data_IF_209603775171
#
_entry.id   IF_209603775171
#
_cell.length_a   1.000
_cell.length_b   1.000
_cell.length_c   1.000
_cell.angle_alpha   90.00
_cell.angle_beta   90.00
_cell.angle_gamma   90.00
#
_symmetry.space_group_name_H-M   'P 1'
#
loop_
_entity.id
_entity.type
_entity.pdbx_description
1 polymer ?
#
# COMPACT_ATOMS: atom_id res chain seq x y z
N UNK A 1 -3.77 -4.96 -21.02
CA UNK A 1 -3.22 -4.23 -19.58
C UNK A 1 -4.40 -3.59 -18.33
N UNK A 2 -3.80 -3.92 -17.27
CA UNK A 2 -4.41 -3.65 -16.22
C UNK A 2 -4.12 -1.42 -15.97
N UNK A 3 -5.34 -0.89 -15.61
CA UNK A 3 -5.02 0.28 -15.31
C UNK A 3 -4.14 0.57 -14.03
N UNK A 4 -3.64 1.79 -13.56
CA UNK A 4 -3.07 1.63 -12.51
C UNK A 4 -2.83 3.48 -12.51
N UNK A 5 -3.66 3.79 -11.22
CA UNK A 5 -3.56 5.18 -10.81
C UNK A 5 -2.43 5.63 -10.89
N UNK A 6 -1.38 5.06 -10.48
CA UNK A 6 0.23 5.86 -11.14
C UNK A 6 0.53 6.04 -12.10
N UNK A 7 -0.30 5.59 -13.26
CA UNK A 7 0.19 6.21 -14.63
C UNK A 7 0.24 7.36 -14.78
N UNK A 8 -0.90 8.12 -13.77
CA UNK A 8 -1.20 9.67 -14.23
C UNK A 8 -0.40 10.44 -13.42
N UNK A 9 0.47 10.06 -11.99
CA UNK A 9 1.41 10.14 -11.43
C UNK A 9 2.56 10.68 -12.26
N UNK A 10 2.97 9.71 -13.10
CA UNK A 10 4.26 9.17 -13.67
C UNK A 10 3.99 10.32 -14.59
N UNK A 11 2.96 10.53 -15.62
CA UNK A 11 2.55 11.22 -16.71
C UNK A 11 2.54 13.00 -16.42
N UNK A 12 1.99 13.57 -14.79
CA UNK A 12 2.20 14.33 -14.37
C UNK A 12 3.71 15.48 -14.31
N UNK A 13 4.45 14.23 -13.59
CA UNK A 13 5.74 14.47 -13.03
C UNK A 13 6.55 14.77 -14.46
N UNK A 14 6.29 13.84 -15.58
CA UNK A 14 7.35 14.00 -16.76
C UNK A 14 6.83 15.63 -17.21
N UNK A 15 5.54 16.02 -17.50
CA UNK A 15 4.90 16.81 -17.44
C UNK A 15 5.18 18.29 -17.00
N UNK A 16 5.50 18.25 -15.73
CA UNK A 16 5.82 19.22 -14.75
C UNK A 16 6.84 20.04 -14.99
N UNK A 17 7.87 19.31 -15.97
CA UNK A 17 9.40 19.63 -15.82
C UNK A 17 10.29 19.61 -14.67
N UNK A 18 9.86 18.65 -13.84
CA UNK A 18 10.18 18.46 -12.75
C UNK A 18 11.50 18.36 -12.62
N UNK A 19 13.01 19.08 -11.87
CA UNK A 19 13.73 19.01 -11.81
C UNK A 19 14.08 17.91 -11.04
N UNK A 20 13.16 17.13 -9.91
CA UNK A 20 13.28 15.75 -9.23
C UNK A 20 13.23 14.61 -10.30
N UNK A 21 14.05 14.38 -9.45
CA UNK A 21 13.81 12.08 -10.24
C UNK A 21 12.78 11.99 -9.25
N UNK A 22 11.94 10.89 -9.98
CA UNK A 22 10.98 10.32 -9.60
C UNK A 22 11.50 8.90 -9.19
N UNK A 23 11.11 8.70 -7.97
CA UNK A 23 11.95 7.50 -7.40
C UNK A 23 10.20 6.76 -6.69
N UNK A 24 10.00 5.63 -7.57
CA UNK A 24 9.31 4.41 -7.56
C UNK A 24 9.59 3.46 -6.34
N UNK A 25 9.18 3.23 -5.21
CA UNK A 25 9.41 2.43 -3.99
C UNK A 25 7.95 1.35 -3.97
N UNK A 26 8.21 0.46 -3.39
CA UNK A 26 7.35 -0.52 -2.88
C UNK A 26 7.56 -2.13 -2.99
N UNK A 27 6.45 -2.77 -2.61
CA UNK A 27 6.94 -4.23 -2.42
C UNK A 27 7.02 -4.97 -3.64
N UNK A 28 7.85 -6.04 -3.79
CA UNK A 28 8.58 -6.78 -5.46
C UNK A 28 6.78 -7.13 -5.77
N UNK A 29 6.69 -7.57 -7.12
CA UNK A 29 5.76 -7.55 -8.17
C UNK A 29 4.76 -7.33 -8.13
N UNK A 30 4.73 -6.05 -7.65
CA UNK A 30 3.64 -4.86 -7.61
C UNK A 30 3.52 -4.15 -8.98
N UNK A 31 4.83 -4.24 -9.95
CA UNK A 31 4.06 -4.15 -11.14
C UNK A 31 5.09 -2.30 -11.51
N UNK A 32 5.72 -2.36 -10.57
CA UNK A 32 6.50 -0.74 -10.77
C UNK A 32 7.36 -1.18 -12.38
N UNK A 33 8.65 -2.07 -12.15
CA UNK A 33 8.93 -2.17 -14.15
C UNK A 33 8.25 -1.85 -15.42
N UNK A 34 7.28 -2.48 -14.91
CA UNK A 34 6.39 -2.64 -15.88
C UNK A 34 5.39 -1.69 -16.49
N UNK A 35 5.02 -0.34 -15.05
CA UNK A 35 4.26 0.43 -15.32
C UNK A 35 5.18 2.29 -15.85
N UNK A 36 6.13 1.54 -15.65
CA UNK A 36 7.62 2.63 -16.20
C UNK A 36 7.92 2.59 -17.20
N UNK A 37 8.19 1.50 -17.90
CA UNK A 37 8.65 0.97 -18.93
C UNK A 37 7.34 1.52 -20.20
N UNK A 38 6.12 1.07 -19.97
CA UNK A 38 4.84 1.23 -20.55
C UNK A 38 4.82 2.92 -20.83
N UNK A 39 4.93 3.52 -19.22
CA UNK A 39 4.86 4.69 -20.03
C UNK A 39 6.00 5.66 -20.38
N UNK A 40 6.97 4.84 -20.44
CA UNK A 40 8.32 5.64 -21.08
C UNK A 40 8.46 5.02 -22.60
N UNK A 41 8.03 4.25 -22.62
CA UNK A 41 7.81 3.87 -24.02
C UNK A 41 6.91 4.73 -24.90
N UNK A 42 5.51 5.09 -24.29
CA UNK A 42 4.38 5.80 -25.05
C UNK A 42 4.91 7.65 -25.13
N UNK A 43 5.68 7.89 -24.06
CA UNK A 43 5.65 9.44 -24.15
C UNK A 43 7.35 9.16 -24.58
N UNK A 44 8.07 8.61 -24.42
CA UNK A 44 9.77 9.68 -25.43
C UNK A 44 9.82 8.27 -26.18
N UNK A 45 10.83 9.30 -27.64
CA UNK A 45 11.16 8.34 -28.61
C UNK A 45 12.65 7.59 -28.10
N UNK A 46 13.75 8.07 -27.35
CA UNK A 46 14.63 7.20 -26.10
C UNK A 46 13.99 6.60 -25.11
N UNK A 47 13.77 5.09 -25.06
CA UNK A 47 13.97 4.84 -23.33
C UNK A 47 14.90 3.74 -23.36
N UNK A 48 16.05 4.23 -22.18
CA UNK A 48 16.67 3.79 -21.80
C UNK A 48 16.72 3.49 -20.34
N UNK A 49 16.63 1.76 -20.60
CA UNK A 49 16.34 0.96 -19.44
C UNK A 49 17.92 0.30 -18.71
N UNK A 50 18.27 0.27 -17.45
CA UNK A 50 19.46 -0.27 -16.57
C UNK A 50 18.82 -0.86 -15.62
N UNK A 51 18.94 -1.84 -15.53
CA UNK A 51 18.44 -3.03 -14.39
C UNK A 51 19.53 -2.99 -13.38
N UNK A 52 19.94 -2.44 -12.58
CA UNK A 52 21.05 -2.63 -11.50
C UNK A 52 21.26 -3.78 -10.69
N UNK A 53 20.41 -4.85 -10.83
CA UNK A 53 20.30 -6.18 -10.14
C UNK A 53 21.60 -6.87 -11.42
N UNK A 54 20.47 -6.92 -12.65
CA UNK A 54 21.90 -7.01 -13.47
C UNK A 54 23.03 -7.41 -14.16
N UNK A 55 22.96 -5.77 -13.81
CA UNK A 55 24.51 -5.06 -13.41
C UNK A 55 25.31 -5.92 -12.83
N UNK A 56 24.96 -5.76 -11.51
CA UNK A 56 25.58 -6.22 -10.25
C UNK A 56 26.18 -7.78 -10.19
N UNK A 57 25.20 -8.28 -10.95
CA UNK A 57 25.61 -9.95 -11.18
C UNK A 57 26.31 -10.31 -12.34
N UNK A 58 26.09 -9.24 -13.22
CA UNK A 58 26.90 -8.96 -14.52
C UNK A 58 28.29 -8.36 -14.75
N UNK A 59 28.12 -7.46 -15.95
CA UNK A 59 29.55 -6.73 -15.88
C UNK A 59 29.91 -5.85 -15.08
N UNK A 60 29.25 -5.28 -13.97
CA UNK A 60 29.44 -4.70 -12.83
C UNK A 60 29.77 -3.36 -13.52
N UNK A 61 29.15 -2.71 -14.43
CA UNK A 61 29.50 -1.26 -15.18
C UNK A 61 29.01 -0.12 -14.17
N UNK A 62 28.45 0.00 -13.09
CA UNK A 62 28.00 1.07 -12.30
C UNK A 62 28.78 0.86 -10.86
N UNK A 63 29.53 -0.15 -10.96
CA UNK A 63 30.10 -0.84 -8.92
C UNK A 63 31.14 0.18 -8.57
N UNK A 64 31.81 0.98 -9.61
CA UNK A 64 32.53 2.23 -9.17
C UNK A 64 32.13 3.83 -9.52
N UNK A 65 30.78 3.74 -9.49
CA UNK A 65 30.56 4.94 -10.16
C UNK A 65 30.17 6.00 -9.47
N UNK A 66 31.35 7.32 -9.52
CA UNK A 66 31.11 8.16 -8.13
C UNK A 66 30.94 9.41 -8.91
N UNK A 67 30.94 9.44 -9.97
CA UNK A 67 30.93 11.03 -11.14
C UNK A 67 29.68 11.00 -11.96
N UNK A 68 28.86 12.11 -12.13
CA UNK A 68 28.01 12.13 -13.14
C UNK A 68 28.66 12.02 -14.88
N UNK A 69 29.74 12.37 -15.05
CA UNK A 69 30.37 12.00 -15.86
C UNK A 69 30.51 10.70 -16.22
N UNK A 70 31.15 9.99 -15.28
CA UNK A 70 31.24 8.29 -15.23
C UNK A 70 29.96 7.48 -15.57
N UNK A 71 28.86 8.29 -14.80
CA UNK A 71 27.23 7.36 -15.31
C UNK A 71 27.37 7.78 -16.61
N UNK A 72 27.24 8.81 -17.33
CA UNK A 72 27.42 9.18 -18.56
C UNK A 72 27.81 8.27 -19.35
N UNK A 73 29.10 8.08 -19.37
CA UNK A 73 29.76 7.33 -20.19
C UNK A 73 29.19 5.59 -19.85
N UNK A 74 29.35 5.15 -18.97
CA UNK A 74 28.64 4.04 -18.87
C UNK A 74 27.39 3.93 -19.52
N UNK A 75 25.98 4.54 -19.35
CA UNK A 75 24.87 4.65 -19.85
C UNK A 75 25.10 4.76 -21.39
N UNK A 76 26.62 5.85 -21.90
CA UNK A 76 26.51 5.78 -23.30
C UNK A 76 26.79 4.65 -24.18
N UNK A 77 27.80 3.50 -23.86
CA UNK A 77 28.35 2.41 -23.39
C UNK A 77 27.10 1.23 -23.85
N UNK A 78 26.07 1.25 -23.12
CA UNK A 78 24.75 0.39 -22.73
C UNK A 78 23.74 1.13 -24.21
N UNK A 79 23.77 2.13 -24.21
CA UNK A 79 22.72 3.15 -25.08
C UNK A 79 22.96 3.29 -26.56
N UNK A 80 24.36 3.46 -27.06
CA UNK A 80 24.92 3.91 -28.43
C UNK A 80 24.24 5.22 -28.63
N UNK A 81 23.48 4.62 -30.27
CA UNK A 81 23.01 6.11 -30.52
C UNK A 81 21.94 6.35 -29.87
N UNK A 82 21.24 5.56 -29.00
CA UNK A 82 20.05 6.32 -28.61
C UNK A 82 20.02 7.41 -27.11
N UNK A 83 21.12 8.00 -26.86
CA UNK A 83 21.33 9.56 -26.28
C UNK A 83 21.12 10.39 -26.88
N UNK A 84 19.79 10.82 -27.02
CA UNK A 84 19.17 11.82 -27.63
C UNK A 84 19.14 12.86 -26.87
N UNK A 85 17.95 13.89 -26.99
CA UNK A 85 18.16 14.90 -26.55
C UNK A 85 17.41 15.10 -25.07
N UNK A 86 17.16 15.92 -23.59
CA UNK A 86 16.29 15.63 -22.67
C UNK A 86 14.74 15.57 -23.04
N UNK A 87 14.12 16.59 -23.93
CA UNK A 87 13.16 15.87 -24.55
C UNK A 87 12.63 14.30 -25.02
N UNK A 88 13.51 14.11 -25.33
CA UNK A 88 13.21 12.67 -26.44
C UNK A 88 13.75 11.57 -25.77
N UNK A 89 14.39 11.84 -24.39
CA UNK A 89 15.02 10.95 -24.00
C UNK A 89 14.53 10.50 -22.41
N UNK A 90 14.19 9.13 -21.72
CA UNK A 90 13.89 8.97 -20.39
C UNK A 90 15.23 8.08 -20.06
N UNK A 91 16.11 8.01 -18.73
CA UNK A 91 16.95 6.92 -18.23
C UNK A 91 15.67 6.31 -17.38
N UNK A 92 15.69 5.18 -17.63
CA UNK A 92 15.24 4.18 -16.24
C UNK A 92 16.09 3.47 -15.71
N UNK A 93 16.65 3.77 -14.11
CA UNK A 93 17.33 2.98 -13.42
C UNK A 93 16.24 2.13 -12.59
N UNK A 94 16.57 0.84 -12.80
CA UNK A 94 15.67 0.18 -11.97
C UNK A 94 16.17 -0.82 -11.26
N UNK A 95 15.88 -1.11 -9.92
CA UNK A 95 16.16 -1.81 -8.65
C UNK A 95 17.57 -0.88 -8.36
N UNK A 96 17.65 0.43 -8.00
CA UNK A 96 18.57 1.03 -7.24
C UNK A 96 19.20 0.52 -6.52
N UNK A 97 18.73 0.09 -5.79
CA UNK A 97 19.46 -0.41 -4.68
C UNK A 97 20.39 -1.57 -4.25
N UNK A 98 20.43 -2.17 -5.25
CA UNK A 98 21.71 -2.71 -5.77
C UNK A 98 22.81 -2.09 -6.06
N UNK A 99 23.12 -0.60 -6.36
CA UNK A 99 23.97 -0.05 -5.45
C UNK A 99 23.78 1.49 -4.52
N UNK A 100 23.98 0.86 -3.68
CA UNK A 100 23.29 2.25 -2.73
C UNK A 100 23.85 3.68 -2.44
N UNK A 101 25.52 3.63 -3.42
CA UNK A 101 25.68 4.68 -3.64
C UNK A 101 25.76 5.55 -4.53
N UNK A 102 24.57 5.20 -5.67
CA UNK A 102 23.88 5.76 -6.97
C UNK A 102 22.81 6.60 -6.18
N UNK A 103 22.25 6.41 -5.12
CA UNK A 103 21.18 7.02 -4.52
C UNK A 103 21.45 8.41 -4.25
N UNK A 104 22.94 8.15 -3.73
CA UNK A 104 23.31 9.74 -3.52
C UNK A 104 23.52 10.55 -4.72
N UNK A 105 24.47 9.74 -5.96
CA UNK A 105 24.57 10.11 -7.17
C UNK A 105 23.10 10.96 -8.08
N UNK A 106 22.05 10.60 -7.52
CA UNK A 106 20.32 10.85 -7.90
C UNK A 106 20.21 12.85 -7.64
N UNK A 107 21.00 12.94 -6.94
CA UNK A 107 21.47 14.66 -6.52
C UNK A 107 22.10 14.85 -7.61
N UNK A 108 23.22 14.90 -8.13
CA UNK A 108 23.46 15.19 -8.86
C UNK A 108 23.31 15.10 -10.16
N UNK A 109 22.77 14.09 -10.73
CA UNK A 109 22.06 13.94 -11.96
C UNK A 109 21.19 14.58 -11.85
N UNK A 110 20.03 15.04 -11.04
CA UNK A 110 18.92 16.07 -11.07
C UNK A 110 19.66 17.49 -11.15
N UNK A 111 20.47 17.64 -10.77
CA UNK A 111 21.00 19.16 -10.18
C UNK A 111 21.52 19.52 -11.96
N UNK A 112 22.28 18.68 -12.61
CA UNK A 112 22.57 18.61 -14.14
C UNK A 112 21.50 18.96 -15.24
N UNK A 113 20.55 18.02 -14.73
CA UNK A 113 19.16 17.93 -15.92
C UNK A 113 19.28 17.60 -17.31
N UNK A 114 20.66 17.26 -18.31
CA UNK A 114 20.49 16.70 -18.61
C UNK A 114 19.74 15.85 -19.67
N UNK A 115 19.05 14.65 -18.95
CA UNK A 115 18.02 13.92 -19.41
C UNK A 115 16.82 13.80 -18.05
N UNK A 116 16.00 13.14 -18.69
CA UNK A 116 14.73 13.00 -17.47
C UNK A 116 15.33 11.71 -17.15
N UNK A 117 14.99 11.42 -15.75
CA UNK A 117 15.30 10.31 -14.83
C UNK A 117 13.93 9.83 -14.07
N UNK A 118 13.78 8.34 -13.90
CA UNK A 118 12.86 7.93 -13.61
C UNK A 118 13.95 6.48 -12.55
N UNK A 119 13.71 6.35 -11.18
CA UNK A 119 14.19 5.30 -10.45
C UNK A 119 13.04 4.58 -10.11
N UNK A 120 13.38 2.93 -9.84
CA UNK A 120 12.80 2.55 -8.73
C UNK A 120 13.47 1.61 -8.25
N UNK A 121 12.91 1.19 -7.39
CA UNK A 121 13.51 0.11 -6.69
C UNK A 121 12.44 -0.54 -5.50
N UNK A 122 13.04 -2.32 -5.06
CA UNK A 122 12.37 -2.75 -3.95
C UNK A 122 12.76 -2.21 -2.90
N UNK A 123 12.25 -2.57 -1.45
CA UNK A 123 13.16 -2.30 -0.27
C UNK A 123 13.92 -0.47 -0.21
N UNK A 124 13.17 0.33 -1.09
CA UNK A 124 14.13 1.31 -0.87
C UNK A 124 13.87 1.92 0.40
N UNK A 125 13.09 1.93 0.74
CA UNK A 125 12.52 2.13 2.32
C UNK A 125 13.87 1.61 3.42
N UNK A 126 14.47 0.39 3.13
CA UNK A 126 15.24 0.05 3.97
C UNK A 126 17.20 0.63 3.55
N UNK A 127 17.32 1.00 2.22
CA UNK A 127 18.15 0.67 1.82
C UNK A 127 18.22 2.76 2.16
N UNK A 128 17.13 3.50 1.90
CA UNK A 128 17.17 4.60 2.49
C UNK A 128 17.65 4.93 3.90
N UNK A 129 17.40 4.25 4.73
CA UNK A 129 17.81 4.14 6.55
C UNK A 129 19.13 3.96 6.43
N UNK A 130 19.83 2.90 5.67
CA UNK A 130 21.32 2.77 5.99
C UNK A 130 21.79 3.81 5.13
N UNK A 131 21.16 4.71 3.92
CA UNK A 131 22.21 5.67 3.59
C UNK A 131 22.75 6.90 4.05
N UNK A 132 23.90 7.31 4.24
CA UNK A 132 24.53 8.33 4.82
C UNK A 132 24.11 9.67 4.39
N UNK A 133 23.74 9.85 3.17
CA UNK A 133 22.41 10.94 2.66
C UNK A 133 21.82 10.98 1.57
N UNK A 134 20.40 11.06 2.18
CA UNK A 134 19.77 10.68 1.06
C UNK A 134 18.99 11.90 0.62
N UNK A 135 19.21 12.02 -1.09
CA UNK A 135 18.73 13.31 -1.67
C UNK A 135 17.45 14.46 -1.53
N UNK A 136 16.91 14.34 -0.15
CA UNK A 136 15.44 14.66 -0.30
C UNK A 136 14.87 15.61 -1.27
N UNK A 137 15.95 16.93 -1.45
CA UNK A 137 15.43 17.91 -2.37
C UNK A 137 15.24 17.34 -4.15
N UNK A 138 16.08 16.11 -4.22
CA UNK A 138 16.01 16.06 -5.53
C UNK A 138 15.39 14.88 -5.83
N UNK A 139 14.82 14.25 -5.32
CA UNK A 139 13.58 13.19 -5.53
C UNK A 139 12.24 13.32 -5.41
N UNK A 140 11.42 12.91 -5.69
CA UNK A 140 10.00 12.81 -5.32
C UNK A 140 9.71 11.42 -5.67
N UNK A 141 9.59 11.14 -4.05
CA UNK A 141 9.09 9.73 -3.60
C UNK A 141 7.71 9.16 -3.87
N UNK A 142 7.30 8.40 -4.42
CA UNK A 142 6.10 8.07 -4.45
C UNK A 142 6.21 6.59 -4.55
N UNK A 143 5.07 5.61 -3.49
CA UNK A 143 4.92 4.29 -3.15
C UNK A 143 4.17 3.65 -3.94
N UNK A 144 4.22 2.77 -4.84
CA UNK A 144 3.47 1.76 -5.25
C UNK A 144 3.06 0.69 -4.13
N UNK A 145 1.18 0.45 -4.64
CA UNK A 145 0.81 -0.83 -3.54
C UNK A 145 0.30 -1.52 -4.86
N UNK A 146 -0.04 -2.61 -4.54
CA UNK A 146 -0.90 -3.78 -5.11
C UNK A 146 -1.90 -2.77 -5.74
N UNK A 147 -2.59 -3.67 -6.60
CA UNK A 147 -4.12 -2.84 -6.79
C UNK A 147 -5.52 -2.50 -6.23
N UNK A 148 -5.66 -1.25 -6.01
CA UNK A 148 -6.40 -1.36 -4.96
C UNK A 148 -8.08 -1.66 -5.74
N UNK A 149 -9.27 -1.51 -4.33
CA UNK A 149 -9.97 -2.19 -5.17
C UNK A 149 -11.03 -1.14 -6.75
N UNK A 150 -10.86 -0.30 -6.71
CA UNK A 150 -11.13 0.83 -7.73
C UNK A 150 -10.14 -0.09 -9.04
N UNK A 151 -9.01 -0.20 -9.11
CA UNK A 151 -8.28 -0.88 -10.08
C UNK A 151 -8.61 -2.09 -10.38
N UNK A 152 -8.61 -3.03 -9.20
CA UNK A 152 -9.60 -4.21 -9.56
C UNK A 152 -10.76 -4.16 -10.79
N UNK A 153 -11.55 -3.30 -9.85
CA UNK A 153 -13.28 -2.69 -10.74
C UNK A 153 -12.89 -2.32 -12.45
N UNK A 154 -12.37 -1.56 -12.92
CA UNK A 154 -11.44 -1.38 -13.93
C UNK A 154 -11.23 -2.71 -14.70
N UNK A 155 -10.24 -3.35 -13.71
CA UNK A 155 -9.74 -4.91 -14.36
C UNK A 155 -10.92 -5.83 -15.13
N UNK A 156 -11.96 -5.42 -14.15
CA UNK A 156 -13.03 -6.85 -14.49
C UNK A 156 -13.98 -5.75 -15.47
N UNK A 157 -13.78 -4.79 -16.24
CA UNK A 157 -14.51 -4.04 -17.17
C UNK A 157 -15.55 -3.13 -16.65
N UNK A 158 -15.27 -2.89 -15.26
CA UNK A 158 -15.95 -1.48 -15.07
C UNK A 158 -16.09 -0.48 -15.51
N UNK A 159 -16.49 0.91 -16.21
CA UNK A 159 -15.71 2.05 -16.54
C UNK A 159 -16.04 3.11 -15.64
N UNK A 160 -15.03 4.29 -16.17
CA UNK A 160 -14.86 5.77 -15.36
C UNK A 160 -16.74 6.05 -14.97
N UNK A 161 -17.58 6.01 -16.10
CA UNK A 161 -19.15 6.33 -16.09
C UNK A 161 -19.36 6.02 -14.70
N UNK A 162 -19.78 4.33 -14.37
CA UNK A 162 -20.01 4.14 -13.10
C UNK A 162 -19.20 4.06 -11.76
N UNK A 163 -17.84 4.04 -12.18
CA UNK A 163 -17.52 4.47 -10.75
C UNK A 163 -17.42 5.85 -10.78
N UNK A 164 -17.89 7.07 -11.04
CA UNK A 164 -17.88 8.52 -10.66
C UNK A 164 -18.99 8.85 -10.52
N UNK A 165 -20.07 7.74 -11.08
CA UNK A 165 -21.24 7.74 -10.24
C UNK A 165 -21.90 7.13 -9.23
N UNK A 166 -20.93 5.65 -8.90
CA UNK A 166 -20.85 5.71 -7.39
C UNK A 166 -20.49 6.47 -6.51
N UNK A 167 -18.99 7.08 -6.62
CA UNK A 167 -18.75 8.13 -6.26
C UNK A 167 -19.43 9.48 -5.49
N UNK A 168 -20.12 10.29 -6.68
CA UNK A 168 -21.25 11.37 -6.69
C UNK A 168 -22.48 10.12 -5.20
N UNK A 169 -22.44 9.08 -4.99
CA UNK A 169 -23.44 8.19 -4.59
C UNK A 169 -22.85 8.31 -2.98
N UNK A 170 -21.47 7.84 -3.03
CA UNK A 170 -20.92 8.08 -1.67
C UNK A 170 -20.63 9.74 -0.88
N UNK A 171 -20.16 10.28 -2.28
CA UNK A 171 -20.59 11.60 -1.27
C UNK A 171 -21.55 12.48 -0.91
N UNK A 172 -22.79 12.00 -1.70
CA UNK A 172 -24.36 12.76 -1.08
C UNK A 172 -23.85 11.42 0.19
N UNK A 173 -23.81 10.60 0.17
CA UNK A 173 -24.47 9.60 1.82
C UNK A 173 -25.42 9.08 0.82
N UNK A 174 -25.76 8.53 -0.75
CA UNK A 174 -26.97 8.02 -0.91
C UNK A 174 -26.52 6.30 -1.40
N UNK A 175 -27.76 5.35 -0.85
CA UNK A 175 -27.37 4.18 -1.54
C UNK A 175 -27.33 3.56 -2.61
N UNK A 176 -26.49 2.24 -3.28
CA UNK A 176 -26.92 1.78 -4.68
C UNK A 176 -28.38 0.87 -4.55
N UNK A 177 -28.67 1.26 -6.06
CA UNK A 177 -29.87 0.09 -6.27
C UNK A 177 -29.52 -1.10 -5.79
N UNK A 178 -30.78 -1.96 -5.72
CA UNK A 178 -29.58 -3.34 -5.50
C UNK A 178 -29.37 -4.17 -6.33
N UNK A 179 -29.44 -4.46 -7.69
CA UNK A 179 -28.40 -4.62 -8.52
C UNK A 179 -27.02 -4.43 -8.61
N UNK A 180 -26.97 -3.04 -8.58
CA UNK A 180 -25.51 -2.63 -8.46
C UNK A 180 -24.57 -3.16 -6.66
N UNK A 181 -25.27 -2.86 -5.62
CA UNK A 181 -25.09 -3.39 -4.67
C UNK A 181 -24.09 -5.23 -4.69
N UNK A 182 -25.22 -5.77 -5.38
CA UNK A 182 -25.37 -7.21 -5.55
C UNK A 182 -24.20 -7.24 -6.56
N UNK A 183 -23.78 -6.71 -7.42
CA UNK A 183 -22.61 -7.09 -8.17
C UNK A 183 -21.08 -6.55 -7.76
N UNK A 184 -21.34 -4.85 -7.05
CA UNK A 184 -20.36 -4.91 -6.23
C UNK A 184 -19.88 -5.06 -4.82
N UNK A 185 -20.75 -6.16 -4.23
CA UNK A 185 -20.45 -7.38 -3.11
C UNK A 185 -19.62 -8.67 -3.90
N UNK A 186 -20.19 -8.83 -5.36
CA UNK A 186 -20.22 -9.72 -5.78
C UNK A 186 -17.89 -9.73 -6.29
N UNK A 187 -18.09 -8.82 -6.64
CA UNK A 187 -17.10 -8.16 -7.04
C UNK A 187 -15.44 -7.90 -5.60
N UNK A 188 -16.01 -7.31 -5.22
CA UNK A 188 -15.67 -7.25 -3.60
C UNK A 188 -15.52 -8.78 -2.70
N UNK A 189 -16.34 -9.57 -2.92
CA UNK A 189 -15.85 -11.10 -2.40
C UNK A 189 -14.65 -11.43 -3.74
N UNK A 190 -14.97 -11.20 -4.86
CA UNK A 190 -14.11 -11.77 -5.71
C UNK A 190 -12.77 -11.15 -5.62
N UNK A 191 -11.99 -9.81 -5.23
CA UNK A 191 -11.11 -8.98 -4.44
C UNK A 191 -10.23 -9.74 -3.49
N UNK A 192 -11.41 -10.39 -2.54
CA UNK A 192 -11.03 -10.80 -1.63
C UNK A 192 -10.07 -11.76 -1.29
N UNK A 193 -10.69 -12.18 -2.42
CA UNK A 193 -9.76 -14.04 -3.10
C UNK A 193 -8.44 -13.87 -3.86
N UNK A 194 -8.45 -12.74 -4.95
CA UNK A 194 -7.90 -12.71 -5.96
C UNK A 194 -6.61 -11.41 -5.66
N UNK A 195 -6.74 -10.53 -4.77
CA UNK A 195 -6.38 -9.57 -4.37
C UNK A 195 -5.78 -8.54 -5.05
N UNK A 196 -4.59 -7.77 -5.13
CA UNK A 196 -4.24 -6.45 -5.98
C UNK A 196 -3.38 -7.09 -6.64
N UNK A 197 -2.46 -8.25 -6.25
CA UNK A 197 -1.23 -8.43 -7.23
C UNK A 197 -1.61 -8.80 -8.31
N UNK A 198 -0.47 -8.15 -9.33
CA UNK A 198 -0.90 -8.05 -10.69
C UNK A 198 -0.87 -9.03 -11.44
N UNK A 199 -0.06 -10.30 -11.21
CA UNK A 199 0.15 -11.54 -11.62
C UNK A 199 -1.66 -12.43 -11.39
N UNK A 200 -1.73 -12.24 -10.37
CA UNK A 200 -3.08 -12.91 -9.58
C UNK A 200 -3.98 -12.30 -10.25
N UNK A 201 -4.46 -10.97 -10.72
CA UNK A 201 -5.29 -10.57 -11.45
C UNK A 201 -5.07 -10.91 -12.75
N UNK A 202 -4.37 -10.72 -12.88
CA UNK A 202 -4.18 -11.39 -14.87
C UNK A 202 -4.13 -12.86 -15.07
N UNK A 203 -4.23 -13.59 -14.06
CA UNK A 203 -4.37 -15.18 -14.21
C UNK A 203 -5.78 -15.25 -13.96
N UNK A 204 -6.35 -14.12 -13.09
CA UNK A 204 -7.80 -14.33 -12.38
C UNK A 204 -8.90 -13.89 -14.05
N UNK A 205 -8.41 -13.01 -14.47
CA UNK A 205 -8.98 -12.07 -15.52
C UNK A 205 -8.91 -13.42 -16.77
N UNK A 206 -7.50 -13.86 -17.30
CA UNK A 206 -7.52 -14.67 -18.37
C UNK A 206 -8.29 -16.20 -18.37
N UNK A 207 -8.20 -16.65 -16.84
CA UNK A 207 -8.52 -18.29 -17.01
C UNK A 207 -9.38 -18.07 -16.02
N UNK A 208 -9.78 -17.14 -15.16
CA UNK A 208 -10.98 -17.37 -14.02
C UNK A 208 -10.80 -18.92 -13.13
N UNK A 209 -9.35 -19.27 -12.88
CA UNK A 209 -9.04 -20.59 -12.08
C UNK A 209 -8.84 -19.72 -10.84
N UNK A 210 -9.59 -20.22 -9.57
CA UNK A 210 -8.64 -19.39 -8.64
C UNK A 210 -7.29 -20.23 -7.86
N UNK A 211 -7.28 -21.39 -8.49
CA UNK A 211 -6.09 -22.54 -8.37
C UNK A 211 -5.06 -21.91 -8.66
N UNK A 212 -5.29 -21.13 -10.11
CA UNK A 212 -3.44 -20.53 -10.64
C UNK A 212 -3.31 -19.55 -10.17
N UNK A 213 -4.53 -18.76 -9.45
CA UNK A 213 -4.28 -17.41 -8.35
C UNK A 213 -3.57 -17.69 -7.08
N UNK A 214 -3.98 -19.24 -6.73
CA UNK A 214 -3.39 -19.40 -5.40
C UNK A 214 -2.16 -19.86 -5.63
N UNK A 215 -1.60 -20.51 -6.80
CA UNK A 215 0.24 -20.54 -6.64
C UNK A 215 0.72 -19.69 -7.03
N UNK A 216 0.47 -18.61 -7.91
CA UNK A 216 0.93 -16.90 -7.34
C UNK A 216 1.09 -16.61 -6.21
N UNK A 217 -0.21 -16.00 -5.65
CA UNK A 217 -0.04 -15.69 -4.25
C UNK A 217 0.96 -16.67 -3.59
N UNK A 218 1.27 -17.96 -3.41
CA UNK A 218 1.63 -18.44 -2.42
C UNK A 218 3.25 -18.70 -2.99
N UNK A 219 3.86 -18.32 -4.06
CA UNK A 219 5.07 -17.86 -4.22
C UNK A 219 5.52 -16.60 -4.08
N UNK A 220 4.59 -15.87 -4.33
CA UNK A 220 4.62 -14.73 -4.38
C UNK A 220 5.11 -14.07 -2.39
N UNK A 221 4.37 -14.86 -2.02
CA UNK A 221 4.44 -14.84 -0.05
C UNK A 221 5.70 -15.72 0.10
N UNK A 222 5.95 -16.70 -0.20
CA UNK A 222 7.46 -17.68 -0.18
C UNK A 222 8.61 -16.53 -0.66
N UNK A 223 8.75 -15.74 -1.52
CA UNK A 223 9.26 -15.14 -1.83
C UNK A 223 9.66 -13.72 -0.85
N UNK A 224 8.69 -13.05 -0.68
CA UNK A 224 8.46 -12.51 0.41
C UNK A 224 9.37 -12.91 2.17
N UNK A 225 8.91 -13.65 2.15
CA UNK A 225 9.74 -14.42 3.21
C UNK A 225 11.20 -15.01 3.35
N UNK A 226 11.58 -15.02 1.97
CA UNK A 226 12.81 -15.24 1.40
C UNK A 226 13.55 -14.05 1.57
N UNK A 227 13.22 -12.81 0.70
CA UNK A 227 13.55 -11.93 0.49
C UNK A 227 13.87 -10.83 1.70
N UNK A 228 12.91 -11.04 2.92
CA UNK A 228 12.97 -10.36 4.27
C UNK A 228 14.30 -11.13 4.49
N UNK A 229 14.58 -12.45 4.65
CA UNK A 229 16.14 -13.49 5.19
C UNK A 229 17.06 -12.82 4.52
N UNK A 230 17.19 -12.15 3.57
CA UNK A 230 18.52 -11.86 2.71
C UNK A 230 19.28 -10.39 2.94
N UNK A 231 18.72 -9.77 3.99
CA UNK A 231 19.10 -8.22 4.32
C UNK A 231 19.97 -8.14 5.63
N UNK A 232 19.47 -9.18 6.35
CA UNK A 232 20.15 -9.44 7.98
C UNK A 232 20.01 -10.59 8.22
N UNK A 233 21.75 -11.20 8.10
CA UNK A 233 21.88 -12.47 8.37
C UNK A 233 21.61 -13.27 9.44
N UNK A 234 21.98 -11.91 10.86
CA UNK A 234 21.75 -12.26 11.98
C UNK A 234 20.41 -12.34 12.53
N UNK A 235 19.52 -11.35 12.04
CA UNK A 235 18.27 -10.93 12.35
C UNK A 235 17.13 -11.60 11.38
N UNK A 236 17.94 -12.02 10.66
CA UNK A 236 16.54 -13.01 9.11
C UNK A 236 15.50 -13.80 9.65
N UNK A 237 16.22 -14.44 10.47
CA UNK A 237 14.69 -15.44 11.18
C UNK A 237 14.00 -14.79 12.18
N UNK A 238 14.01 -13.85 12.57
CA UNK A 238 13.79 -12.95 13.43
C UNK A 238 12.31 -12.35 12.63
N UNK A 239 12.60 -11.51 11.37
CA UNK A 239 12.23 -11.28 10.24
C UNK A 239 11.04 -12.12 10.12
N UNK A 240 11.14 -13.25 9.23
CA UNK A 240 10.55 -14.01 8.61
C UNK A 240 9.72 -14.45 9.99
N UNK A 241 9.60 -14.41 10.99
CA UNK A 241 8.58 -15.33 11.57
C UNK A 241 7.98 -14.38 12.54
N UNK A 242 8.33 -12.99 12.06
CA UNK A 242 7.01 -11.43 12.26
C UNK A 242 6.43 -11.97 11.28
N UNK A 243 6.71 -12.01 9.77
CA UNK A 243 5.66 -12.44 8.77
C UNK A 243 5.28 -13.39 8.93
N UNK A 244 5.57 -14.37 9.22
CA UNK A 244 5.19 -15.53 9.31
C UNK A 244 4.12 -15.48 10.26
N UNK A 245 4.13 -14.90 11.39
CA UNK A 245 3.26 -14.41 12.26
C UNK A 245 1.31 -13.80 12.03
N UNK A 246 1.78 -12.67 11.19
CA UNK A 246 0.90 -11.79 10.64
C UNK A 246 -0.44 -12.60 10.51
N UNK A 247 -0.98 -13.89 9.91
CA UNK A 247 -1.83 -13.92 8.97
C UNK A 247 -2.74 -14.55 10.74
N UNK A 248 -1.61 -15.80 11.90
CA UNK A 248 -2.60 -15.81 12.39
C UNK A 248 -2.59 -14.43 13.90
N UNK A 249 -2.17 -13.89 14.13
CA UNK A 249 -2.37 -12.67 14.42
C UNK A 249 -3.94 -11.98 13.84
N UNK A 250 -4.34 -11.79 12.86
CA UNK A 250 -5.41 -11.41 12.10
C UNK A 250 -6.83 -12.09 12.55
N UNK A 251 -6.38 -13.53 13.37
CA UNK A 251 -7.54 -14.22 13.20
C UNK A 251 -7.37 -14.27 15.07
N UNK A 252 -6.86 -13.67 15.70
CA UNK A 252 -7.24 -13.14 16.83
C UNK A 252 -7.83 -12.23 17.25
N UNK A 253 -8.77 -12.46 18.68
CA UNK A 253 -9.43 -11.25 19.33
C UNK A 253 -8.93 -9.92 18.92
N UNK A 254 -7.79 -9.45 19.51
CA UNK A 254 -6.66 -8.63 19.60
C UNK A 254 -5.72 -8.92 18.54
N UNK A 255 -5.75 -8.45 17.52
CA UNK A 255 -5.16 -8.53 16.15
C UNK A 255 -3.93 -7.52 16.44
N UNK A 256 -3.41 -7.29 17.21
CA UNK A 256 -1.80 -6.89 17.50
C UNK A 256 -0.73 -8.19 18.09
N UNK A 257 0.51 -7.43 17.28
CA UNK A 257 1.56 -8.43 17.42
C UNK A 257 1.81 -8.45 19.05
N UNK A 258 2.56 -9.68 19.46
CA UNK A 258 2.15 -10.23 21.07
C UNK A 258 4.33 -10.53 20.43
N UNK A 259 4.94 -9.87 21.34
CA UNK A 259 6.42 -9.70 21.41
C UNK A 259 7.03 -11.30 21.65
N UNK A 260 6.30 -12.05 22.80
CA UNK A 260 6.76 -13.17 23.46
C UNK A 260 6.55 -14.31 22.25
N UNK A 261 5.53 -14.52 21.49
CA UNK A 261 5.09 -15.35 20.36
C UNK A 261 6.03 -15.09 19.20
N UNK A 262 7.21 -14.39 19.26
CA UNK A 262 7.78 -14.03 17.31
C UNK A 262 9.01 -15.34 18.30
N UNK A 263 9.93 -15.74 19.46
CA UNK A 263 10.74 -16.36 19.56
C UNK A 263 9.95 -17.86 20.90
N UNK A 264 8.36 -17.83 20.94
CA UNK A 264 8.37 -18.55 22.15
C UNK A 264 8.92 -17.85 23.43
N UNK A 265 9.10 -16.98 23.48
CA UNK A 265 10.46 -16.29 25.09
C UNK A 265 9.77 -15.81 25.69
N UNK A 266 9.92 -15.72 26.88
CA UNK A 266 8.82 -14.78 27.51
C UNK A 266 10.13 -13.77 28.12
N UNK A 267 9.43 -12.33 28.65
CA UNK A 267 10.49 -11.38 28.90
C UNK A 267 10.42 -10.50 27.67
N UNK A 268 10.13 -10.88 26.68
CA UNK A 268 10.46 -9.81 25.32
C UNK A 268 9.78 -9.22 25.43
N UNK A 269 9.78 -7.95 24.97
CA UNK A 269 9.63 -6.80 24.58
C UNK A 269 9.37 -6.27 23.23
N UNK A 270 8.52 -5.69 22.94
CA UNK A 270 7.98 -4.78 21.46
C UNK A 270 9.38 -4.31 20.72
N UNK A 271 10.16 -3.41 21.46
CA UNK A 271 11.00 -2.51 21.05
C UNK A 271 12.40 -3.72 20.94
N UNK A 272 12.46 -5.39 21.53
CA UNK A 272 13.23 -6.17 20.94
C UNK A 272 13.58 -6.56 19.10
N UNK A 273 11.91 -5.71 18.36
CA UNK A 273 11.84 -6.78 17.20
C UNK A 273 11.44 -5.65 16.45
N UNK A 274 11.90 -3.84 16.75
CA UNK A 274 11.63 -2.86 16.50
C UNK A 274 12.29 -2.56 15.16
N UNK A 275 13.42 -3.24 14.80
CA UNK A 275 14.37 -3.19 13.17
C UNK A 275 13.53 -4.07 12.19
N UNK A 276 13.02 -5.39 12.82
CA UNK A 276 12.52 -6.22 11.86
C UNK A 276 11.11 -5.79 11.63
N UNK A 277 9.93 -5.03 12.42
CA UNK A 277 9.15 -4.20 12.14
C UNK A 277 8.97 -3.38 11.15
N UNK A 278 9.96 -2.85 11.07
CA UNK A 278 10.44 -1.48 10.16
C UNK A 278 10.83 -2.01 8.95
N UNK A 279 12.08 -2.73 8.76
CA UNK A 279 12.03 -3.84 7.92
C UNK A 279 11.28 -4.14 6.89
N UNK A 280 9.89 -4.70 7.15
CA UNK A 280 8.97 -5.73 6.67
C UNK A 280 7.52 -4.26 6.08
N UNK A 281 7.63 -3.20 7.39
CA UNK A 281 7.03 -1.49 6.84
C UNK A 281 7.45 -0.97 5.40
N UNK A 282 8.82 -1.30 5.61
CA UNK A 282 9.57 -0.22 4.93
C UNK A 282 9.73 -0.74 3.28
N UNK A 283 9.77 -2.47 3.52
CA UNK A 283 10.31 -3.04 2.29
C UNK A 283 8.35 -3.01 1.61
N UNK A 284 7.59 -2.43 2.16
CA UNK A 284 6.03 -2.49 1.27
C UNK A 284 5.12 -4.01 1.81
N UNK A 285 5.95 -4.67 2.41
CA UNK A 285 5.19 -6.15 2.51
C UNK A 285 4.11 -6.45 3.58
N UNK A 286 4.71 -5.94 4.94
CA UNK A 286 3.42 -5.61 5.58
C UNK A 286 3.03 -3.80 5.91
N UNK A 287 1.97 -3.72 6.37
CA UNK A 287 1.04 -2.37 6.70
C UNK A 287 1.05 -2.31 7.99
N UNK A 288 1.33 -1.31 8.52
CA UNK A 288 1.06 -0.93 10.43
C UNK A 288 -0.13 0.20 10.24
N UNK A 289 -0.56 -0.36 11.49
CA UNK A 289 -1.53 0.44 12.43
C UNK A 289 -1.05 0.58 13.96
N UNK A 290 -0.93 1.53 13.86
CA UNK A 290 -0.05 2.30 14.95
C UNK A 290 -1.58 2.62 16.18
N UNK A 291 -1.18 2.15 17.11
CA UNK A 291 -2.05 2.60 18.41
C UNK A 291 -1.87 3.77 19.12
N UNK A 292 -2.64 4.54 19.30
CA UNK A 292 -2.79 5.55 20.01
C UNK A 292 -3.31 5.77 21.26
N UNK A 293 -2.99 6.82 22.12
CA UNK A 293 -3.39 6.73 23.86
C UNK A 293 -4.46 7.65 23.82
N UNK A 294 -4.55 9.00 22.69
CA UNK A 294 -5.31 9.96 22.85
C UNK A 294 -6.25 10.35 21.31
N UNK A 295 -7.19 9.86 20.94
CA UNK A 295 -7.45 10.04 19.38
C UNK A 295 -7.81 11.56 19.32
N UNK A 296 -7.27 12.70 19.46
CA UNK A 296 -7.57 13.85 19.11
C UNK A 296 -6.33 14.36 17.82
N UNK A 297 -7.43 15.16 17.06
CA UNK A 297 -6.03 15.44 15.55
C UNK A 297 -4.87 16.31 16.38
N UNK A 298 -3.90 16.44 15.75
CA UNK A 298 -3.25 15.35 14.75
C UNK A 298 -3.30 14.14 15.49
N UNK A 299 -3.36 12.74 14.68
CA UNK A 299 -2.90 11.75 15.42
C UNK A 299 -1.86 11.36 16.01
N UNK A 300 -0.65 11.76 15.17
CA UNK A 300 0.46 11.55 15.45
C UNK A 300 1.22 11.62 17.15
N UNK A 301 0.68 12.83 17.48
CA UNK A 301 1.00 13.06 18.77
C UNK A 301 0.61 12.22 19.67
N UNK A 302 0.25 11.55 19.70
CA UNK A 302 -0.31 10.20 20.59
C UNK A 302 0.03 8.88 20.19
N UNK A 303 1.10 8.67 19.16
CA UNK A 303 1.67 7.68 19.45
C UNK A 303 2.31 6.74 19.86
N UNK A 304 2.61 7.09 21.28
CA UNK A 304 3.77 6.87 22.67
C UNK A 304 3.13 5.65 23.36
N UNK A 305 2.47 4.72 22.18
CA UNK A 305 2.08 3.61 22.77
C UNK A 305 2.86 2.33 21.78
N UNK A 306 3.81 1.56 22.15
CA UNK A 306 4.42 0.07 21.42
C UNK A 306 3.42 -0.98 21.29
N UNK A 307 2.68 -0.46 20.74
CA UNK A 307 1.79 -1.52 20.18
C UNK A 307 1.40 -1.74 18.88
N UNK A 308 1.32 -2.32 18.28
CA UNK A 308 1.54 -2.49 16.51
C UNK A 308 0.58 -3.86 16.28
N UNK A 309 -0.68 -3.32 14.87
CA UNK A 309 -1.07 -4.09 14.09
C UNK A 309 -0.18 -4.76 12.77
N UNK A 310 -0.32 -5.66 12.79
CA UNK A 310 0.66 -5.50 11.00
C UNK A 310 -0.33 -6.77 9.85
N UNK A 311 -0.46 -5.86 9.35
CA UNK A 311 -1.30 -6.62 8.10
C UNK A 311 -0.94 -7.16 6.78
N UNK A 312 -0.67 -8.19 6.02
CA UNK A 312 0.22 -7.81 4.80
C UNK A 312 -0.83 -7.32 3.68
N UNK A 313 0.02 -6.59 3.28
CA UNK A 313 0.28 -5.87 1.96
C UNK A 313 -0.68 -6.16 0.94
N UNK A 314 -1.47 -7.54 0.81
CA UNK A 314 -2.03 -8.06 0.02
C UNK A 314 -3.10 -8.66 0.54
N UNK A 315 -4.50 -8.58 0.40
CA UNK A 315 -5.40 -9.61 0.59
C UNK A 315 -5.85 -10.65 0.26
N UNK A 316 -5.40 -11.15 -0.62
CA UNK A 316 -5.32 -12.44 -1.41
C UNK A 316 -4.35 -13.11 -0.91
N UNK A 317 -2.97 -12.73 -0.67
CA UNK A 317 -2.11 -13.85 -0.32
C UNK A 317 -3.07 -13.94 1.44
N UNK A 318 -3.28 -13.13 2.00
CA UNK A 318 -4.08 -13.57 3.61
C UNK A 318 -4.55 -14.74 3.10
N UNK A 319 -6.13 -14.25 2.59
CA UNK A 319 -7.49 -15.41 2.30
C UNK A 319 -6.48 -17.00 1.74
N UNK A 320 -5.67 -16.59 0.83
CA UNK A 320 -4.79 -17.99 0.48
C UNK A 320 -3.80 -18.72 1.63
N UNK A 321 -3.89 -18.39 2.55
CA UNK A 321 -3.36 -18.84 3.95
C UNK A 321 -4.05 -19.20 4.10
N UNK A 322 -5.39 -18.38 4.77
CA UNK A 322 -6.24 -18.70 5.83
C UNK A 322 -7.50 -19.73 5.47
N UNK A 323 -7.49 -20.02 4.22
CA UNK A 323 -8.60 -20.26 3.46
C UNK A 323 -8.43 -21.32 2.36
N UNK A 324 -7.39 -21.28 2.01
CA UNK A 324 -6.57 -22.44 0.91
C UNK A 324 -7.39 -22.28 -0.39
N UNK A 325 -7.60 -23.34 -0.93
CA UNK A 325 -8.83 -23.37 -2.22
C UNK A 325 -10.10 -23.44 -1.99
N UNK A 326 -10.49 -23.17 -0.75
CA UNK A 326 -11.79 -23.61 -0.31
C UNK A 326 -12.58 -22.13 -0.23
N UNK A 327 -12.59 -21.59 -1.08
CA UNK A 327 -13.61 -20.26 -2.00
C UNK A 327 -14.54 -19.86 -2.07
N UNK A 328 -15.92 -20.78 -1.08
CA UNK A 328 -16.84 -20.97 -0.69
C UNK A 328 -17.10 -20.36 0.29
N UNK A 329 -15.89 -20.36 1.22
CA UNK A 329 -15.63 -19.61 2.47
C UNK A 329 -15.93 -18.33 2.40
N UNK A 330 -15.25 -17.60 1.19
CA UNK A 330 -15.73 -16.22 1.27
C UNK A 330 -16.74 -15.59 -0.12
N UNK A 331 -16.61 -16.78 -0.68
CA UNK A 331 -18.04 -16.17 -2.04
C UNK A 331 -19.55 -16.45 -1.33
N UNK A 332 -19.97 -17.11 -0.87
CA UNK A 332 -20.86 -17.74 0.10
C UNK A 332 -21.00 -17.04 1.20
N UNK A 333 -19.99 -16.05 2.24
CA UNK A 333 -20.35 -15.53 3.29
C UNK A 333 -20.41 -16.29 4.40
N UNK A 334 -20.05 -17.95 4.48
CA UNK A 334 -20.59 -19.08 5.12
C UNK A 334 -20.18 -18.14 6.93
N UNK A 335 -20.89 -18.23 7.84
CA UNK A 335 -21.68 -17.76 8.64
C UNK A 335 -20.10 -18.20 10.06
N UNK A 336 -19.79 -19.06 9.42
CA UNK A 336 -19.22 -20.15 10.15
C UNK A 336 -18.00 -19.90 10.14
N UNK A 337 -17.40 -18.99 9.24
CA UNK A 337 -16.12 -18.69 8.85
C UNK A 337 -15.86 -16.45 9.23
N UNK A 338 -14.55 -16.44 9.80
CA UNK A 338 -14.93 -15.11 10.41
C UNK A 338 -13.82 -14.47 8.86
N UNK A 339 -14.58 -13.63 8.28
CA UNK A 339 -14.25 -12.98 7.57
C UNK A 339 -13.46 -11.25 7.97
N UNK A 340 -13.52 -10.80 9.00
CA UNK A 340 -13.17 -10.09 9.55
C UNK A 340 -11.59 -9.44 9.69
N UNK A 341 -10.90 -10.58 9.24
CA UNK A 341 -9.42 -10.43 8.96
C UNK A 341 -9.66 -9.89 7.64
N UNK A 342 -10.16 -10.47 6.81
CA UNK A 342 -10.14 -10.23 5.63
C UNK A 342 -10.29 -9.02 4.84
N UNK A 343 -11.73 -8.69 5.55
CA UNK A 343 -11.93 -7.02 5.44
C UNK A 343 -11.36 -6.06 6.20
N UNK A 344 -10.95 -6.25 7.27
CA UNK A 344 -10.37 -5.04 7.77
C UNK A 344 -8.43 -5.07 6.98
N UNK A 345 -7.94 -6.07 6.65
CA UNK A 345 -6.80 -6.12 5.64
C UNK A 345 -7.24 -5.33 4.40
N UNK A 346 -8.64 -5.29 3.56
CA UNK A 346 -9.08 -4.65 2.55
C UNK A 346 -8.85 -2.84 2.90
N UNK A 347 -9.41 -2.85 3.81
CA UNK A 347 -9.52 -1.37 4.38
C UNK A 347 -7.89 -0.81 4.55
N UNK A 348 -7.09 -1.61 5.62
CA UNK A 348 -5.83 -1.17 5.71
C UNK A 348 -5.00 -0.96 4.26
N UNK A 349 -5.38 -1.75 3.29
CA UNK A 349 -4.42 -1.37 1.95
C UNK A 349 -5.27 -0.35 1.50
N UNK A 350 -6.53 -0.50 1.07
CA UNK A 350 -6.80 0.62 0.51
C UNK A 350 -6.52 2.32 1.21
N UNK A 351 -6.77 2.50 2.58
CA UNK A 351 -6.36 3.84 3.44
C UNK A 351 -4.98 3.75 2.90
N UNK A 352 -3.69 2.78 3.38
CA UNK A 352 -2.95 2.71 2.61
C UNK A 352 -2.27 3.55 1.59
N UNK A 353 -2.83 2.66 0.76
CA UNK A 353 -2.77 3.33 -0.83
C UNK A 353 -3.17 4.76 -1.04
N UNK A 354 -3.96 5.26 -0.42
CA UNK A 354 -4.59 6.39 -0.72
C UNK A 354 -4.23 7.39 0.04
N UNK A 355 -3.04 6.65 0.69
CA UNK A 355 -2.11 7.67 1.17
C UNK A 355 -2.22 8.29 3.25
N UNK A 356 -3.37 7.46 3.34
CA UNK A 356 -3.01 8.09 4.98
C UNK A 356 -2.12 7.27 5.85
N UNK A 357 -2.12 7.99 7.07
CA UNK A 357 -1.11 6.98 7.85
C UNK A 357 -2.60 6.50 8.78
N UNK A 358 -2.35 5.02 8.76
CA UNK A 358 -3.31 4.02 10.05
C UNK A 358 -3.19 4.02 11.35
N UNK A 359 -4.14 4.29 11.79
CA UNK A 359 -4.10 3.92 13.52
C UNK A 359 -5.09 3.30 14.20
N UNK A 360 -4.92 2.98 15.23
CA UNK A 360 -6.16 2.38 15.90
C UNK A 360 -5.95 2.82 17.46
N UNK A 361 -7.15 2.80 17.73
CA UNK A 361 -7.70 2.88 19.61
C UNK A 361 -7.79 1.78 20.00
N UNK A 362 -7.23 1.46 21.47
CA UNK A 362 -7.70 -0.07 22.05
C UNK A 362 -7.36 0.55 23.79
N UNK A 363 -8.26 0.60 24.24
CA UNK A 363 -8.53 1.17 25.63
C UNK A 363 -9.20 -0.13 26.26
N UNK A 364 -8.83 -0.54 27.79
CA UNK A 364 -9.08 -1.91 28.45
C UNK A 364 -11.19 -1.40 28.66
N UNK A 365 -11.29 0.05 29.49
CA UNK A 365 -12.06 0.04 29.53
C UNK A 365 -13.29 0.56 28.76
N UNK A 366 -12.69 1.29 27.47
CA UNK A 366 -13.48 2.24 26.33
C UNK A 366 -13.50 1.18 25.26
N UNK A 367 -12.94 -0.22 25.16
CA UNK A 367 -13.22 -0.85 23.92
C UNK A 367 -11.62 -0.42 22.90
N UNK A 368 -11.88 -1.10 21.64
CA UNK A 368 -11.18 -1.08 20.67
C UNK A 368 -11.57 -0.12 19.60
N UNK A 369 -11.47 0.29 18.41
CA UNK A 369 -12.35 1.16 17.29
C UNK A 369 -11.09 0.82 16.75
N UNK A 370 -11.14 -0.05 15.26
CA UNK A 370 -10.89 -0.94 14.23
C UNK A 370 -9.63 0.83 13.77
N UNK A 371 -9.84 1.83 12.88
CA UNK A 371 -9.15 2.30 12.35
C UNK A 371 -9.17 3.85 13.13
N UNK A 372 -8.33 4.79 12.80
CA UNK A 372 -8.52 5.99 12.82
C UNK A 372 -7.99 6.69 11.73
N UNK A 373 -8.05 7.90 11.00
CA UNK A 373 -7.41 8.59 10.35
C UNK A 373 -7.79 10.09 10.76
N UNK A 374 -6.53 10.82 10.36
CA UNK A 374 -6.76 12.52 10.43
C UNK A 374 -7.32 13.06 8.92
N UNK A 375 -8.28 13.90 9.10
CA UNK A 375 -9.60 14.94 8.49
C UNK A 375 -8.73 16.13 8.30
N UNK A 376 -7.72 16.38 7.39
CA UNK A 376 -7.47 17.92 7.45
C UNK A 376 -8.07 18.89 7.39
N UNK A 377 -9.71 18.16 6.54
CA UNK A 377 -10.55 19.72 5.92
C UNK A 377 -11.36 20.26 7.67
N UNK A 378 -11.97 19.30 8.50
CA UNK A 378 -12.55 19.50 9.88
C UNK A 378 -11.36 19.31 10.68
N UNK A 379 -10.50 19.02 10.78
CA UNK A 379 -9.10 19.35 11.54
C UNK A 379 -9.47 18.10 12.70
N UNK A 380 -10.04 16.85 12.74
CA UNK A 380 -10.36 16.16 13.53
C UNK A 380 -10.05 14.62 12.88
N UNK A 381 -10.01 13.60 14.18
CA UNK A 381 -9.44 12.23 13.98
C UNK A 381 -11.27 11.73 13.11
N UNK A 382 -11.27 11.01 12.54
CA UNK A 382 -12.03 9.98 12.00
C UNK A 382 -12.24 8.33 12.27
N UNK A 383 -12.76 8.05 13.27
CA UNK A 383 -12.84 6.82 13.59
C UNK A 383 -13.48 5.53 12.19
N UNK A 384 -13.14 4.61 12.12
CA UNK A 384 -13.67 3.70 11.19
C UNK A 384 -13.64 2.50 11.51
N UNK A 385 -15.09 1.82 11.82
CA UNK A 385 -15.29 0.64 12.26
C UNK A 385 -15.75 -0.73 10.92
N UNK A 386 -15.27 -1.75 11.25
CA UNK A 386 -15.78 -2.77 10.56
C UNK A 386 -16.23 -3.78 10.47
N UNK A 387 -17.16 -3.84 9.70
CA UNK A 387 -18.37 -5.12 10.05
C UNK A 387 -18.03 -6.19 8.76
N UNK A 388 -17.85 -7.27 9.09
CA UNK A 388 -18.26 -8.16 7.85
C UNK A 388 -19.73 -8.98 7.91
N UNK A 389 -20.22 -9.61 9.37
CA UNK A 389 -21.22 -9.60 9.62
C UNK A 389 -23.23 -8.87 9.82
N UNK A 390 -23.95 -9.16 9.66
CA UNK A 390 -25.14 -9.15 10.10
C UNK A 390 -25.38 -8.11 11.21
N UNK A 391 -24.38 -8.33 12.37
CA UNK A 391 -24.78 -7.36 13.30
C UNK A 391 -23.66 -5.90 13.47
N UNK A 392 -23.69 -5.47 11.98
CA UNK A 392 -23.05 -4.32 11.72
C UNK A 392 -23.80 -2.58 12.77
N UNK A 393 -25.10 -2.97 13.18
CA UNK A 393 -25.31 -1.99 14.22
C UNK A 393 -24.74 -1.85 15.53
N UNK A 394 -24.69 -2.82 16.11
CA UNK A 394 -23.56 -3.19 17.66
C UNK A 394 -22.20 -3.22 17.46
N UNK A 395 -22.04 -1.80 17.95
CA UNK A 395 -20.44 -1.23 18.19
C UNK A 395 -20.32 -0.25 19.48
N UNK A 396 -20.35 -0.66 20.46
CA UNK A 396 -20.40 -0.05 21.56
C UNK A 396 -19.41 1.04 22.18
N UNK A 397 -18.26 0.21 21.53
CA UNK A 397 -16.53 0.60 22.05
C UNK A 397 -16.85 2.33 20.68
N UNK A 398 -17.57 2.25 19.19
CA UNK A 398 -17.52 2.92 18.98
C UNK A 398 -18.46 4.26 19.25
N UNK A 399 -19.84 3.89 19.92
CA UNK A 399 -20.62 4.69 20.40
C UNK A 399 -19.74 5.47 21.64
N UNK A 400 -19.18 4.80 22.25
CA UNK A 400 -18.53 5.57 23.40
C UNK A 400 -17.77 5.90 23.22
N UNK A 401 -16.71 6.11 22.25
CA UNK A 401 -15.91 6.63 21.82
C UNK A 401 -15.95 7.95 20.82
N UNK A 402 -17.49 8.05 20.37
CA UNK A 402 -18.00 9.22 19.33
C UNK A 402 -18.59 10.36 20.83
N UNK A 403 -19.15 9.69 21.44
CA UNK A 403 -20.09 10.73 22.13
C UNK A 403 -18.76 10.85 23.06
N UNK A 404 -17.50 11.06 23.62
CA UNK A 404 -16.45 11.67 24.03
C UNK A 404 -16.24 12.93 23.85
N UNK A 405 -16.48 14.04 24.76
CA UNK A 405 -16.56 15.33 24.24
C UNK A 405 -15.16 15.83 24.09
N UNK A 406 -13.87 15.08 24.43
CA UNK A 406 -12.64 15.97 24.36
C UNK A 406 -12.20 14.74 23.41
N UNK A 407 -12.79 14.23 22.60
CA UNK A 407 -11.98 13.84 21.37
C UNK A 407 -12.31 14.30 20.00
N UNK A 408 -13.53 15.53 20.57
CA UNK A 408 -13.66 16.07 18.92
C UNK A 408 -14.10 15.92 18.02
N UNK A 409 -14.54 13.89 18.14
CA UNK A 409 -15.27 13.64 16.43
C UNK A 409 -16.46 14.30 15.88
N UNK A 410 -16.45 14.52 14.77
CA UNK A 410 -17.08 14.77 14.27
C UNK A 410 -18.05 14.19 13.05
N UNK A 411 -17.06 13.50 12.33
CA UNK A 411 -17.72 12.06 11.82
C UNK A 411 -17.27 10.72 12.17
N UNK A 412 -17.59 9.89 12.30
CA UNK A 412 -17.04 8.32 11.97
C UNK A 412 -17.96 7.45 10.74
N UNK A 413 -16.83 6.44 10.86
CA UNK A 413 -17.68 5.14 10.02
C UNK A 413 -18.15 3.91 10.38
N UNK A 414 -18.95 3.46 9.51
CA UNK A 414 -19.28 1.99 9.71
C UNK A 414 -19.36 1.16 8.42
N UNK A 415 -18.10 0.63 8.08
CA UNK A 415 -18.25 -0.25 6.74
C UNK A 415 -18.96 -1.35 6.91
N UNK A 416 -19.81 -1.88 6.23
CA UNK A 416 -20.48 -3.68 6.60
C UNK A 416 -20.53 -3.96 4.77
N UNK A 417 -21.31 -4.90 4.89
CA UNK A 417 -22.01 -5.50 3.70
C UNK A 417 -23.80 -5.18 3.63
N UNK A 418 -23.93 -4.18 4.40
CA UNK A 418 -25.28 -3.91 4.04
C UNK A 418 -25.50 -3.19 3.04
N UNK A 419 -26.24 -2.70 2.25
CA UNK A 419 -26.67 -1.67 0.88
C UNK A 419 -27.10 -0.23 1.46
N UNK A 420 -28.13 -0.05 2.43
CA UNK A 420 -28.63 1.19 3.21
C UNK A 420 -27.67 2.02 3.58
N UNK A 421 -27.29 3.21 2.77
CA UNK A 421 -26.78 3.91 3.57
C UNK A 421 -27.67 4.85 4.49
N UNK A 422 -27.24 4.79 5.99
CA UNK A 422 -27.91 5.60 6.95
C UNK A 422 -27.08 6.04 7.94
N UNK A 423 -27.63 7.33 8.50
CA UNK A 423 -26.68 8.26 9.52
C UNK A 423 -27.53 8.09 10.81
N UNK A 424 -26.74 7.93 11.97
CA UNK A 424 -27.31 8.59 13.23
C UNK A 424 -26.50 8.78 13.79
N UNK A 425 -26.73 10.20 14.03
CA UNK A 425 -26.15 11.38 14.47
C UNK A 425 -24.40 11.57 13.99
N UNK A 426 -23.54 11.19 14.12
CA UNK A 426 -22.30 11.33 13.90
C UNK A 426 -21.94 10.21 12.83
N UNK A 427 -22.13 9.04 13.17
CA UNK A 427 -22.10 7.70 12.21
C UNK A 427 -22.74 8.06 11.34
N UNK A 428 -22.08 7.45 10.13
CA UNK A 428 -22.22 6.68 8.80
C UNK A 428 -22.18 5.36 8.53
N UNK A 429 -23.49 4.53 8.33
CA UNK A 429 -22.95 3.20 7.87
C UNK A 429 -23.24 3.09 6.39
N UNK A 430 -22.02 2.47 5.58
CA UNK A 430 -22.02 2.80 4.61
C UNK A 430 -21.24 1.18 4.31
N UNK A 431 -22.15 1.05 3.14
CA UNK A 431 -21.49 -0.45 2.41
C UNK A 431 -19.82 -0.62 1.83
N UNK A 432 -19.27 -1.33 2.39
CA UNK A 432 -17.45 -1.46 2.45
C UNK A 432 -17.09 -1.15 1.27
N UNK A 433 -17.54 -1.74 -0.05
CA UNK A 433 -17.06 -1.13 -1.07
C UNK A 433 -16.86 0.62 -1.31
N UNK A 434 -17.28 1.33 -0.40
CA UNK A 434 -17.60 2.47 -0.79
C UNK A 434 -15.93 2.97 0.21
N UNK A 435 -14.96 1.86 1.00
CA UNK A 435 -13.87 2.47 1.08
C UNK A 435 -12.87 3.31 0.00
N UNK A 436 -13.09 2.71 -1.36
CA UNK A 436 -11.92 3.04 -2.32
C UNK A 436 -12.24 4.68 -2.78
N UNK A 437 -13.74 5.23 -2.15
CA UNK A 437 -13.17 6.80 -1.96
C UNK A 437 -13.20 7.52 -1.54
N UNK A 438 -12.45 7.29 0.16
CA UNK A 438 -11.77 7.29 0.78
C UNK A 438 -10.21 7.92 0.13
N UNK A 439 -10.29 9.44 -0.41
CA UNK A 439 -8.83 9.82 -0.64
C UNK A 439 -8.52 11.38 0.28
N UNK A 440 -7.39 11.01 0.52
CA UNK A 440 -6.35 11.72 1.14
C UNK A 440 -6.12 12.97 0.55
N UNK A 441 -6.54 14.35 0.66
CA UNK A 441 -6.63 15.24 -0.33
C UNK A 441 -5.99 16.48 0.31
N UNK A 442 -4.87 16.22 1.46
CA UNK A 442 -3.60 16.54 1.62
C UNK A 442 -2.49 17.08 0.69
N UNK A 443 -3.29 18.72 0.47
CA UNK A 443 -2.39 19.50 -0.24
C UNK A 443 -2.80 19.85 -2.22
N UNK A 444 -4.52 19.43 -2.08
CA UNK A 444 -5.36 19.57 -2.77
C UNK A 444 -6.20 21.19 -2.81
N UNK A 445 -5.83 21.67 -1.76
CA UNK A 445 -6.75 22.88 -1.52
C UNK A 445 -5.67 23.85 -2.05
N UNK A 446 -6.43 25.01 -2.70
CA UNK A 446 -6.26 25.81 -3.54
C UNK A 446 -4.76 26.63 -3.27
N UNK A 447 -3.87 26.85 -4.18
CA UNK A 447 -2.73 27.94 -4.24
C UNK A 447 -3.68 29.03 -3.12
N UNK A 448 -2.96 28.76 -1.90
CA UNK A 448 -2.80 30.02 -1.69
C UNK A 448 -1.55 31.13 -1.91
N UNK A 449 -2.27 32.11 -2.35
CA UNK A 449 -0.61 32.94 -2.57
C UNK A 449 -0.81 33.89 -1.23
N UNK A 450 0.60 33.32 -0.78
CA UNK A 450 0.36 34.81 0.47
C UNK A 450 1.05 36.15 -0.26
#
# INVERSE_FOLDING_TARGET
MLYRKIETVIEEHIKSDSKKILLIDGARQVGKTYIIRYVGKKIFKNFIEINMVEDSLGNRLFENTKTVEDFYLQVSMLAGNKMGKKSDTLIFIDEIQAYPHLLTLLKFLSQDGKFTFIASGSLLGVTLSQTTSIPMGSIRKVRMFPLDFEEFLYANGMNEIIISAMQKKFENLESLDESMHNMMMDLFRKYLLVGGLPDAVNSYISERNIQSVREIQSEIHEYYAADASKYDEENKLKIRRVYDLIPSNMENKKKRIVAKNIENKSGKRFSDYQDEFEYLISAGIALNVQAISNPVFPLIESTGKNLLKLYLNDVGILTGILYGNNIRAVLDDETSVNLGSAYESVVASELAAHGYKLYYYDNRSKGEVDYLIDDYDSLSAVPIEVKSGKDYTVHSALNTFVSNKDYHIKKAFVLSNERTVTSDGKINYIPIYYIMFFKNDVGKTGSFTF
#
